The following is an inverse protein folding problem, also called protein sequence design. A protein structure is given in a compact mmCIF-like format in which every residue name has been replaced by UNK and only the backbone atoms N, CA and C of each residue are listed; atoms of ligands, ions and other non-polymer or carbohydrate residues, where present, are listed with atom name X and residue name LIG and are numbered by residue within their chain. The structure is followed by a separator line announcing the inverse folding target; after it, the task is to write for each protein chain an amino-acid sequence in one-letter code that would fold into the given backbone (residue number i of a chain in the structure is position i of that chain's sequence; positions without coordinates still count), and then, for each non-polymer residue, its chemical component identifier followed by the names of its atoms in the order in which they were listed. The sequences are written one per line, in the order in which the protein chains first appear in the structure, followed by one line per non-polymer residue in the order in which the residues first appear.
data_IF_109933775587
#
_entry.id   IF_109933775587
#
_cell.length_a   1.000
_cell.length_b   1.000
_cell.length_c   1.000
_cell.angle_alpha   90.00
_cell.angle_beta   90.00
_cell.angle_gamma   90.00
#
_symmetry.space_group_name_H-M   'P 1'
#
loop_
_entity.id
_entity.type
_entity.pdbx_description
1 polymer ?
#
# COMPACT_ATOMS: atom_id res chain seq x y z
N UNK A 1 16.63 -4.73 4.65
CA UNK A 1 17.28 -3.58 5.04
C UNK A 1 16.00 -3.41 5.79
N UNK A 2 16.27 -2.74 6.80
CA UNK A 2 15.13 -2.30 8.14
C UNK A 2 15.42 -1.00 9.02
N UNK A 3 14.41 -0.29 9.81
CA UNK A 3 14.38 0.68 10.37
C UNK A 3 13.19 0.67 11.44
N UNK A 4 13.43 1.92 12.46
CA UNK A 4 12.57 1.81 13.56
C UNK A 4 13.12 2.87 14.46
N UNK A 5 12.07 3.37 14.97
CA UNK A 5 12.26 4.30 16.19
C UNK A 5 12.80 4.04 16.89
N UNK A 6 12.56 2.63 17.47
CA UNK A 6 13.22 1.92 18.81
C UNK A 6 14.48 0.95 18.06
N UNK A 7 15.44 1.98 18.15
CA UNK A 7 16.99 0.92 18.04
C UNK A 7 16.85 -0.26 18.37
N UNK A 8 16.48 -0.67 19.42
CA UNK A 8 16.86 -2.33 20.60
C UNK A 8 15.82 -3.15 19.09
N UNK A 9 14.16 -2.60 19.18
CA UNK A 9 13.49 -3.43 17.91
C UNK A 9 14.39 -3.90 16.36
N UNK A 10 14.75 -2.73 16.04
CA UNK A 10 16.00 -3.07 14.70
C UNK A 10 16.71 -3.69 14.60
N UNK A 11 17.14 -3.74 15.73
CA UNK A 11 18.62 -4.70 16.69
C UNK A 11 18.07 -6.08 16.57
N UNK A 12 16.96 -6.19 17.12
CA UNK A 12 16.42 -7.46 17.28
C UNK A 12 15.89 -8.39 16.08
N UNK A 13 15.14 -7.54 15.48
CA UNK A 13 14.42 -7.98 13.97
C UNK A 13 15.68 -8.00 13.19
N UNK A 14 17.04 -7.50 13.01
CA UNK A 14 18.34 -7.29 12.10
C UNK A 14 18.81 -8.95 12.44
N UNK A 15 18.89 -9.35 13.55
CA UNK A 15 19.27 -10.44 14.08
C UNK A 15 18.61 -11.37 13.96
N UNK A 16 17.04 -11.48 13.99
CA UNK A 16 16.19 -12.32 13.86
C UNK A 16 16.02 -12.92 12.42
N UNK A 17 15.90 -12.23 11.82
CA UNK A 17 15.64 -12.43 9.96
C UNK A 17 17.03 -12.13 9.17
N UNK A 18 17.57 -12.11 10.18
CA UNK A 18 19.50 -11.80 8.81
C UNK A 18 19.46 -10.59 8.46
N UNK A 19 18.71 -9.72 8.78
CA UNK A 19 18.51 -8.34 7.75
C UNK A 19 19.68 -7.18 8.67
N UNK A 20 19.74 -5.64 7.86
CA UNK A 20 20.59 -4.92 8.42
C UNK A 20 19.62 -3.98 8.79
N UNK A 21 19.62 -3.79 9.86
CA UNK A 21 19.26 -2.44 10.48
C UNK A 21 19.85 -0.97 9.93
N UNK A 22 19.44 0.05 9.76
CA UNK A 22 20.13 1.65 8.98
C UNK A 22 19.40 2.50 9.73
N UNK A 23 19.79 3.57 9.69
CA UNK A 23 18.71 4.95 10.39
C UNK A 23 17.79 5.44 9.42
N UNK A 24 17.19 6.51 10.08
CA UNK A 24 15.61 6.43 10.03
C UNK A 24 15.78 7.13 9.00
N UNK A 25 16.58 8.06 8.53
CA UNK A 25 16.88 8.67 7.15
C UNK A 25 17.46 8.11 6.24
N UNK A 26 18.21 6.99 6.53
CA UNK A 26 19.03 6.64 5.94
C UNK A 26 18.59 5.17 4.68
N UNK A 27 17.22 5.37 5.23
CA UNK A 27 16.75 3.88 4.62
C UNK A 27 15.95 4.36 3.34
N UNK A 28 15.44 5.71 2.76
CA UNK A 28 15.36 6.24 1.63
C UNK A 28 16.44 5.93 1.02
N UNK A 29 17.36 5.85 1.00
CA UNK A 29 18.68 5.87 0.02
C UNK A 29 18.93 4.48 -0.02
N UNK A 30 18.61 3.77 0.37
CA UNK A 30 18.70 2.16 0.69
C UNK A 30 18.90 1.59 -1.33
N UNK A 31 19.61 1.04 -1.99
CA UNK A 31 19.67 -0.09 -2.90
C UNK A 31 18.74 -1.43 -2.86
N UNK A 32 17.32 -1.17 -3.10
CA UNK A 32 16.37 -2.04 -2.55
C UNK A 32 15.19 -2.37 -3.82
N UNK A 33 14.99 -3.21 -3.51
CA UNK A 33 13.84 -3.48 -5.53
C UNK A 33 12.60 -2.93 -4.40
N UNK A 34 11.98 -2.95 -3.14
CA UNK A 34 11.03 -2.75 -3.31
C UNK A 34 10.91 -1.73 -1.71
N UNK A 35 9.98 -0.49 -1.35
CA UNK A 35 10.09 0.25 -0.30
C UNK A 35 8.97 -0.37 0.15
N UNK A 36 8.80 -0.69 1.18
CA UNK A 36 7.56 -1.32 2.46
C UNK A 36 7.62 -0.41 3.45
N UNK A 37 6.73 1.35 3.77
CA UNK A 37 6.75 1.92 4.68
C UNK A 37 5.40 1.48 5.28
N UNK A 38 6.16 1.37 6.83
CA UNK A 38 5.18 0.72 7.71
C UNK A 38 5.06 1.48 8.95
N UNK A 39 5.10 2.40 8.95
CA UNK A 39 5.16 3.66 10.64
C UNK A 39 4.51 3.89 10.50
N UNK A 40 4.74 5.60 9.80
CA UNK A 40 3.96 6.47 9.74
C UNK A 40 3.55 6.34 8.51
N UNK A 41 1.93 7.65 8.31
CA UNK A 41 2.11 8.26 6.85
C UNK A 41 3.09 9.20 6.16
N UNK A 42 2.52 10.05 4.92
CA UNK A 42 3.49 11.03 4.32
C UNK A 42 4.92 10.94 4.11
N UNK A 43 5.16 9.42 4.32
CA UNK A 43 6.67 9.02 4.20
C UNK A 43 7.39 8.90 2.92
N UNK A 44 6.02 9.43 1.75
CA UNK A 44 6.53 10.08 0.25
C UNK A 44 6.06 11.24 -0.21
N UNK A 45 6.76 12.25 0.05
CA UNK A 45 7.04 13.12 0.20
C UNK A 45 7.86 14.49 -0.74
N UNK A 46 8.03 15.31 -1.07
CA UNK A 46 8.98 16.28 -1.81
C UNK A 46 10.54 15.67 -1.62
N UNK A 47 10.70 15.55 -0.22
CA UNK A 47 12.24 15.39 0.61
C UNK A 47 12.89 14.06 0.29
N UNK A 48 11.48 13.41 0.24
CA UNK A 48 11.97 11.92 0.00
C UNK A 48 11.99 10.95 -1.16
N UNK A 49 10.98 11.17 -2.40
CA UNK A 49 10.47 10.78 -3.47
C UNK A 49 12.06 10.89 -4.47
N UNK A 50 12.55 11.63 -4.09
CA UNK A 50 13.76 11.86 -4.86
C UNK A 50 15.20 10.99 -4.76
N UNK A 51 14.99 10.32 -3.42
CA UNK A 51 16.02 9.26 -3.10
C UNK A 51 15.54 8.00 -3.02
N UNK A 52 14.41 7.45 -3.10
CA UNK A 52 13.94 6.38 -3.44
C UNK A 52 14.40 5.83 -4.70
N UNK A 53 15.37 4.60 -4.56
CA UNK A 53 15.94 3.77 -5.27
C UNK A 53 15.00 2.44 -6.15
N UNK A 54 14.26 2.29 -5.02
CA UNK A 54 13.03 1.24 -5.44
C UNK A 54 12.33 1.31 -6.64
N UNK A 55 11.76 0.25 -7.53
CA UNK A 55 10.96 0.13 -8.51
C UNK A 55 9.21 -0.26 -7.90
N UNK A 56 9.60 -0.99 -6.63
CA UNK A 56 8.07 -1.14 -5.91
C UNK A 56 8.08 0.06 -4.92
N UNK A 57 6.62 0.20 -4.47
CA UNK A 57 6.08 0.85 -3.31
C UNK A 57 5.03 0.15 -3.16
N UNK A 58 5.14 -0.46 -1.62
CA UNK A 58 3.97 -1.62 -0.88
C UNK A 58 4.36 -1.56 0.49
N UNK A 59 3.41 -0.85 1.10
CA UNK A 59 3.50 -1.25 2.94
C UNK A 59 2.23 -0.60 3.27
N UNK A 60 2.26 -1.42 4.93
CA UNK A 60 1.10 -1.52 5.32
C UNK A 60 0.28 -0.09 6.07
N UNK A 61 1.18 1.03 6.10
CA UNK A 61 1.48 2.64 6.67
C UNK A 61 0.00 3.04 5.87
N UNK A 62 -0.77 3.72 6.80
CA UNK A 62 -1.70 4.90 6.06
C UNK A 62 -1.28 6.09 5.56
N UNK A 63 -2.29 6.75 4.36
CA UNK A 63 -1.36 7.77 3.82
C UNK A 63 -0.09 7.86 3.70
N UNK A 64 0.22 7.35 3.25
CA UNK A 64 1.74 7.36 2.72
C UNK A 64 2.08 8.50 1.75
N UNK A 65 1.18 8.82 0.82
CA UNK A 65 1.44 9.77 0.00
C UNK A 65 1.14 11.32 0.98
N UNK A 66 2.10 12.03 1.02
CA UNK A 66 1.77 13.19 1.77
C UNK A 66 0.66 14.06 1.15
N UNK A 67 1.15 14.19 -0.29
CA UNK A 67 0.03 14.93 -1.11
C UNK A 67 -0.46 13.75 -2.29
N UNK A 68 -1.42 13.09 -2.59
CA UNK A 68 -2.16 12.18 -3.04
C UNK A 68 -1.82 12.41 -4.80
N UNK A 69 -2.31 13.58 -5.39
CA UNK A 69 -2.36 13.99 -6.67
C UNK A 69 -1.03 14.91 -7.30
N UNK A 70 -0.15 14.91 -6.59
CA UNK A 70 1.05 15.55 -6.60
C UNK A 70 1.98 13.95 -6.99
N UNK A 71 2.40 13.88 -5.47
CA UNK A 71 3.47 12.80 -5.53
C UNK A 71 2.98 11.04 -6.24
N UNK A 72 1.65 10.76 -6.63
CA UNK A 72 0.92 9.65 -7.60
C UNK A 72 1.58 9.56 -8.61
N UNK A 73 1.43 10.94 -9.12
CA UNK A 73 1.68 11.47 -10.78
C UNK A 73 3.13 10.96 -10.66
N UNK A 74 3.85 11.95 -10.16
CA UNK A 74 5.74 11.70 -9.38
C UNK A 74 6.28 10.05 -9.59
N UNK A 75 5.37 9.68 -8.74
CA UNK A 75 5.73 7.96 -9.16
C UNK A 75 6.24 7.34 -10.30
N UNK A 76 4.69 7.44 -11.14
CA UNK A 76 4.93 7.03 -12.79
C UNK A 76 6.02 7.59 -13.12
N UNK A 77 5.87 9.30 -13.22
CA UNK A 77 6.95 9.69 -14.22
C UNK A 77 8.53 9.12 -13.82
N UNK A 78 9.00 8.31 -12.55
CA UNK A 78 9.65 7.50 -11.78
C UNK A 78 9.59 6.33 -12.34
N UNK A 79 8.57 5.97 -13.32
CA UNK A 79 8.69 4.60 -13.56
C UNK A 79 8.56 3.53 -12.03
N UNK A 80 8.37 4.13 -11.04
CA UNK A 80 7.87 3.68 -9.83
C UNK A 80 6.88 3.24 -9.38
N UNK A 81 6.33 1.55 -9.48
CA UNK A 81 4.70 0.96 -9.23
C UNK A 81 4.70 1.74 -7.98
N UNK A 82 3.48 1.64 -7.72
CA UNK A 82 3.03 2.34 -6.16
C UNK A 82 1.34 1.46 -6.25
N UNK A 83 1.85 0.63 -5.19
CA UNK A 83 0.36 -0.27 -4.38
C UNK A 83 -0.18 0.76 -3.15
N UNK A 84 -2.11 1.21 -3.64
CA UNK A 84 -2.46 2.20 -2.80
C UNK A 84 -2.53 1.36 -1.29
N UNK A 85 -2.42 2.47 -0.46
CA UNK A 85 -2.46 1.86 1.01
C UNK A 85 -2.94 1.49 1.28
N UNK A 86 -4.56 2.05 1.31
CA UNK A 86 -6.17 1.49 1.80
C UNK A 86 -5.78 0.56 1.21
N UNK A 87 -6.06 -0.11 -0.09
CA UNK A 87 -5.88 -1.15 -0.99
C UNK A 87 -5.41 -2.16 0.07
N UNK A 88 -3.88 -1.97 -0.15
CA UNK A 88 -2.80 -3.50 0.58
C UNK A 88 -2.95 -3.78 1.74
N UNK A 89 -3.17 -2.23 2.67
CA UNK A 89 -3.41 -2.56 3.66
C UNK A 89 -4.95 -3.08 4.66
N UNK A 90 -5.89 -3.28 3.72
CA UNK A 90 -7.28 -4.13 3.69
C UNK A 90 -7.69 -5.15 4.61
N UNK A 91 -6.37 -6.25 4.66
CA UNK A 91 -6.88 -7.10 5.73
C UNK A 91 -7.30 -6.76 6.73
N UNK A 92 -6.87 -5.70 7.66
CA UNK A 92 -7.39 -5.83 8.46
C UNK A 92 -8.76 -5.83 9.22
N UNK A 93 -9.23 -4.98 8.10
CA UNK A 93 -10.89 -4.17 7.98
C UNK A 93 -11.50 -5.93 7.70
N UNK A 94 -11.05 -6.82 6.38
CA UNK A 94 -11.28 -8.16 6.07
C UNK A 94 -11.48 -8.76 7.18
N UNK A 95 -10.53 -8.79 8.31
CA UNK A 95 -10.56 -9.48 9.77
C UNK A 95 -11.53 -9.52 10.59
N UNK A 96 -11.58 -7.52 10.51
CA UNK A 96 -12.83 -7.28 11.77
C UNK A 96 -14.09 -7.57 10.93
N UNK A 97 -14.53 -7.56 9.52
CA UNK A 97 -15.49 -7.83 9.37
C UNK A 97 -15.64 -9.39 9.18
N UNK A 98 -14.76 -9.89 9.15
CA UNK A 98 -15.34 -11.51 9.35
C UNK A 98 -15.67 -12.07 10.82
N UNK A 99 -15.44 -10.97 11.95
CA UNK A 99 -15.88 -11.48 12.52
C UNK A 99 -17.63 -11.18 13.06
N UNK A 100 -17.72 -10.17 12.49
CA UNK A 100 -19.20 -9.67 12.27
C UNK A 100 -20.22 -10.59 11.64
N UNK A 101 -19.53 -10.92 10.60
CA UNK A 101 -20.37 -12.37 9.44
C UNK A 101 -20.37 -13.68 10.29
N UNK A 102 -19.42 -14.04 11.18
CA UNK A 102 -19.34 -15.58 11.91
C UNK A 102 -18.47 -16.34 10.98
N UNK A 103 -17.34 -15.70 10.23
CA UNK A 103 -16.66 -17.00 9.59
C UNK A 103 -15.41 -17.10 9.91
N UNK A 104 -14.91 -18.24 9.65
CA UNK A 104 -13.50 -18.51 10.18
C UNK A 104 -12.41 -17.95 9.86
N UNK A 105 -11.87 -18.30 10.86
CA UNK A 105 -10.12 -17.64 10.16
C UNK A 105 -9.46 -17.94 9.02
N UNK A 106 -10.08 -18.81 8.44
CA UNK A 106 -9.55 -19.61 7.24
C UNK A 106 -10.51 -19.11 6.28
N UNK A 107 -11.62 -18.83 6.45
CA UNK A 107 -12.38 -17.63 5.57
C UNK A 107 -11.91 -16.21 5.27
N UNK A 108 -11.20 -15.92 6.52
CA UNK A 108 -11.32 -14.30 6.44
C UNK A 108 -9.31 -13.95 5.51
N UNK A 109 -8.78 -15.17 5.72
CA UNK A 109 -7.30 -15.31 4.72
C UNK A 109 -7.57 -15.37 3.43
N UNK A 110 -8.92 -16.23 3.32
CA UNK A 110 -9.31 -16.61 1.86
C UNK A 110 -9.49 -15.08 1.42
N UNK A 111 -10.58 -14.53 2.01
CA UNK A 111 -10.62 -13.11 1.52
C UNK A 111 -9.77 -12.15 1.18
N UNK A 112 -8.48 -11.69 2.62
CA UNK A 112 -7.41 -11.14 2.40
C UNK A 112 -6.50 -11.49 1.28
N UNK A 113 -6.58 -12.80 0.61
CA UNK A 113 -5.71 -13.23 -0.37
C UNK A 113 -6.23 -12.34 -1.87
N UNK A 114 -7.96 -11.98 -1.68
CA UNK A 114 -8.11 -10.54 -2.53
C UNK A 114 -7.27 -9.83 -3.42
N UNK A 115 -6.65 -9.33 -2.07
CA UNK A 115 -6.34 -7.92 -2.25
C UNK A 115 -4.86 -8.06 -3.35
N UNK A 116 -4.51 -9.31 -3.61
CA UNK A 116 -3.58 -9.38 -4.99
C UNK A 116 -4.21 -8.93 -6.28
N UNK A 117 -5.65 -9.78 -6.17
CA UNK A 117 -5.99 -9.50 -7.73
C UNK A 117 -6.44 -7.94 -7.53
N UNK A 118 -7.08 -7.48 -6.56
CA UNK A 118 -7.82 -6.30 -6.47
C UNK A 118 -6.37 -4.99 -6.54
N UNK A 119 -5.86 -5.46 -6.30
CA UNK A 119 -4.12 -4.83 -6.57
C UNK A 119 -3.89 -4.73 -8.23
N UNK A 120 -4.09 -6.20 -8.54
CA UNK A 120 -3.63 -6.20 -10.11
C UNK A 120 -4.72 -4.90 -11.21
N UNK A 121 -6.11 -5.17 -10.87
CA UNK A 121 -6.88 -4.96 -11.95
C UNK A 121 -6.42 -3.33 -11.16
N UNK A 122 -6.56 -2.53 -10.09
CA UNK A 122 -5.79 -1.41 -10.17
C UNK A 122 -4.88 -0.76 -11.03
N UNK A 123 -3.82 -1.64 -11.00
CA UNK A 123 -2.48 -1.04 -11.54
C UNK A 123 -2.53 -1.45 -13.13
N UNK A 124 -3.48 -1.92 -13.78
CA UNK A 124 -3.84 -2.70 -15.04
C UNK A 124 -4.99 -1.56 -15.20
N UNK A 125 -5.46 -0.95 -14.95
CA UNK A 125 -6.79 0.20 -15.23
C UNK A 125 -5.40 1.80 -14.96
N UNK A 126 -4.78 1.42 -13.53
CA UNK A 126 -4.53 2.67 -13.83
C UNK A 126 -3.20 2.70 -15.60
N UNK A 127 -2.82 2.24 -16.13
CA UNK A 127 -2.25 1.75 -17.11
C UNK A 127 -2.92 2.18 -18.51
N UNK A 128 -4.34 1.58 -18.48
CA UNK A 128 -5.24 1.77 -19.13
C UNK A 128 -5.89 3.39 -19.47
N UNK A 129 -5.83 3.91 -18.29
CA UNK A 129 -6.30 5.11 -17.48
C UNK A 129 -5.44 5.95 -18.34
N UNK A 130 -4.30 5.71 -18.35
CA UNK A 130 -2.60 6.95 -18.15
C UNK A 130 -2.88 7.74 -16.91
N UNK A 131 -3.31 7.00 -15.68
CA UNK A 131 -3.31 7.67 -13.97
C UNK A 131 -2.55 6.95 -13.41
N UNK A 132 -2.28 7.24 -11.99
CA UNK A 132 -1.90 6.93 -11.11
C UNK A 132 -2.63 5.90 -10.04
N UNK A 133 -2.13 4.63 -9.79
CA UNK A 133 -2.71 3.80 -9.42
C UNK A 133 -3.83 4.32 -8.12
N UNK A 134 -3.18 5.41 -7.03
CA UNK A 134 -4.01 5.95 -6.29
C UNK A 134 -5.94 6.39 -6.59
N UNK A 135 -5.24 7.09 -8.01
CA UNK A 135 -6.68 7.69 -8.41
C UNK A 135 -7.21 7.01 -9.11
N UNK A 136 -6.83 5.72 -9.82
CA UNK A 136 -7.42 4.52 -10.18
C UNK A 136 -8.41 3.42 -9.21
N UNK A 137 -7.75 3.07 -7.96
CA UNK A 137 -8.51 2.57 -6.73
C UNK A 137 -9.61 3.51 -6.31
N UNK A 138 -9.54 4.77 -6.21
CA UNK A 138 -10.60 5.10 -6.29
C UNK A 138 -11.63 5.31 -6.51
N UNK A 139 -11.43 5.66 -7.70
CA UNK A 139 -12.43 5.89 -9.08
C UNK A 139 -13.03 4.17 -9.55
N UNK A 140 -12.10 3.01 -9.05
CA UNK A 140 -12.80 1.76 -9.39
C UNK A 140 -14.01 1.54 -7.88
N UNK A 141 -13.03 2.35 -6.54
CA UNK A 141 -14.42 2.00 -5.50
C UNK A 141 -16.11 3.08 -5.74
N UNK A 142 -15.59 3.76 -6.08
CA UNK A 142 -16.99 4.62 -6.68
C UNK A 142 -17.64 4.00 -7.38
N UNK A 143 -17.25 3.55 -8.54
CA UNK A 143 -17.90 2.80 -9.35
C UNK A 143 -18.72 1.69 -9.14
N UNK A 144 -18.25 0.95 -8.48
CA UNK A 144 -18.87 -0.54 -7.21
C UNK A 144 -19.57 -0.13 -6.57
N UNK A 145 -19.74 1.07 -5.74
CA UNK A 145 -20.65 1.67 -4.73
C UNK A 145 -21.99 2.10 -5.94
N UNK A 146 -22.03 2.62 -6.73
CA UNK A 146 -22.23 2.98 -7.65
C UNK A 146 -23.53 1.96 -8.51
N UNK A 147 -23.11 1.04 -8.87
CA UNK A 147 -23.19 -0.27 -9.62
C UNK A 147 -23.88 -1.07 -8.30
N UNK A 148 -23.31 -1.50 -6.80
CA UNK A 148 -23.84 -2.06 -5.84
C UNK A 148 -25.72 -1.66 -5.25
N UNK A 149 -25.58 0.18 -5.72
CA UNK A 149 -27.02 0.80 -5.81
C UNK A 149 -27.62 1.21 -6.13
N UNK A 150 -27.33 0.95 -7.74
CA UNK A 150 -28.14 0.43 -8.95
C UNK A 150 -29.31 -0.95 -8.63
N UNK A 151 -28.54 -1.69 -8.46
CA UNK A 151 -28.83 -2.96 -8.08
C UNK A 151 -30.22 -2.86 -7.00
N UNK A 152 -29.93 -2.52 -5.77
CA UNK A 152 -30.17 -2.16 -4.53
C UNK A 152 -31.57 -1.54 -5.00
N UNK A 153 -31.60 -0.39 -5.83
CA UNK A 153 -32.79 0.52 -6.01
C UNK A 153 -33.90 -0.38 -7.16
N UNK A 154 -33.90 -1.17 -7.70
CA UNK A 154 -34.53 -2.00 -8.25
C UNK A 154 -36.02 -2.83 -7.77
N UNK A 155 -35.63 -3.06 -6.30
CA UNK A 155 -36.78 -3.54 -5.43
C UNK A 155 -37.76 -2.54 -4.93
#
# INVERSE_FOLDING_TARGET
VLTDYYEERAYEAASRFGAMAVGLDEIYDQDVDIYSPCALGATINDDTIGRLKCRVIAGCANNQLARENEHGPELVRRGIVYAPDFLINAGGLINVYSEVVGTSRQGALAQTEKIYDYTLQVLDRAEQENSHPQAAAIRQAQERIEAVGKVKSTY
#
